data_IF_632929349056
#
_entry.id   IF_632929349056
#
_cell.length_a   1.000
_cell.length_b   1.000
_cell.length_c   1.000
_cell.angle_alpha   90.00
_cell.angle_beta   90.00
_cell.angle_gamma   90.00
#
_symmetry.space_group_name_H-M   'P 1'
#
loop_
_entity.id
_entity.type
_entity.pdbx_description
1 polymer ?
#
# COMPACT_ATOMS: atom_id res chain seq x y z
N UNK A 1 -20.55 -25.99 17.16
CA UNK A 1 -21.01 -24.73 16.44
C UNK A 1 -19.62 -23.41 16.65
N UNK A 2 -19.84 -23.05 17.95
CA UNK A 2 -18.76 -21.59 18.66
C UNK A 2 -17.32 -22.00 18.04
N UNK A 3 -16.87 -23.44 17.83
CA UNK A 3 -15.65 -23.79 17.58
C UNK A 3 -14.94 -22.73 16.20
N UNK A 4 -15.87 -22.91 14.81
CA UNK A 4 -15.93 -22.14 13.88
C UNK A 4 -15.82 -20.90 13.75
N UNK A 5 -16.56 -20.29 14.76
CA UNK A 5 -17.13 -18.87 14.86
C UNK A 5 -16.01 -17.99 15.51
N UNK A 6 -15.16 -19.11 16.40
CA UNK A 6 -13.57 -18.81 16.95
C UNK A 6 -12.63 -18.78 15.92
N UNK A 7 -12.51 -19.94 15.16
CA UNK A 7 -11.19 -19.63 14.48
C UNK A 7 -11.57 -19.12 13.27
N UNK A 8 -12.69 -18.64 12.56
CA UNK A 8 -13.27 -17.13 11.27
C UNK A 8 -13.10 -15.95 12.12
N UNK A 9 -13.25 -16.03 13.84
CA UNK A 9 -12.38 -14.77 14.29
C UNK A 9 -10.97 -14.16 14.38
N UNK A 10 -10.11 -15.48 14.73
CA UNK A 10 -8.84 -15.32 14.41
C UNK A 10 -8.26 -15.24 13.34
N UNK A 11 -8.82 -15.75 11.98
CA UNK A 11 -8.53 -16.13 10.27
C UNK A 11 -8.26 -14.38 10.34
N UNK A 12 -9.90 -14.19 10.31
CA UNK A 12 -9.69 -12.33 9.83
C UNK A 12 -9.49 -11.39 10.74
N UNK A 13 -8.81 -11.64 12.29
CA UNK A 13 -7.52 -10.99 12.94
C UNK A 13 -6.52 -10.92 12.23
N UNK A 14 -6.25 -12.07 11.78
CA UNK A 14 -4.86 -12.03 11.23
C UNK A 14 -5.18 -11.47 9.75
N UNK A 15 -5.79 -11.90 8.68
CA UNK A 15 -5.97 -10.75 7.69
C UNK A 15 -5.69 -8.96 8.11
N UNK A 16 -6.71 -8.93 8.71
CA UNK A 16 -6.55 -7.25 8.69
C UNK A 16 -5.62 -6.72 9.66
N UNK A 17 -4.43 -7.66 10.22
CA UNK A 17 -3.64 -7.08 10.98
C UNK A 17 -2.37 -7.42 9.83
N UNK A 18 -2.53 -8.09 8.66
CA UNK A 18 -1.50 -8.33 7.73
C UNK A 18 -1.84 -6.90 6.35
N UNK A 19 -2.97 -6.29 6.49
CA UNK A 19 -3.66 -5.28 5.51
C UNK A 19 -2.99 -3.79 6.11
N UNK A 20 -3.64 -3.95 7.61
CA UNK A 20 -2.74 -2.84 8.59
C UNK A 20 -1.57 -2.91 8.34
N UNK A 21 -0.05 -3.67 8.55
CA UNK A 21 0.96 -3.90 8.33
C UNK A 21 1.27 -3.27 7.05
N UNK A 22 0.79 -3.72 5.96
CA UNK A 22 1.29 -3.35 4.79
C UNK A 22 0.89 -1.88 4.53
N UNK A 23 -0.12 -1.53 4.86
CA UNK A 23 -0.34 -0.43 4.95
C UNK A 23 0.42 1.07 5.55
N UNK A 24 1.27 0.42 6.42
CA UNK A 24 1.95 1.30 7.29
C UNK A 24 3.15 1.15 6.66
N UNK A 25 3.73 0.27 6.09
CA UNK A 25 4.53 0.28 5.32
C UNK A 25 4.83 1.05 3.97
N UNK A 26 3.90 0.86 2.93
CA UNK A 26 3.38 1.58 2.14
C UNK A 26 3.73 2.86 2.46
N UNK A 27 3.01 3.58 3.79
CA UNK A 27 3.46 4.73 4.12
C UNK A 27 4.68 5.49 3.99
N UNK A 28 6.03 4.58 4.00
CA UNK A 28 6.90 4.88 4.59
C UNK A 28 7.42 4.84 3.31
N UNK A 29 7.64 3.57 2.27
CA UNK A 29 7.73 3.87 1.00
C UNK A 29 7.38 4.32 -0.23
N UNK A 30 6.29 5.01 -0.16
CA UNK A 30 5.95 5.86 -0.77
C UNK A 30 6.10 6.94 -0.84
N UNK A 31 7.44 8.13 -1.64
CA UNK A 31 7.40 9.03 -1.08
C UNK A 31 6.18 10.29 -1.08
N UNK A 32 4.94 10.76 -1.23
CA UNK A 32 4.53 11.28 -1.13
C UNK A 32 3.43 11.08 0.35
N UNK A 33 3.09 10.34 0.18
CA UNK A 33 2.69 9.57 1.84
C UNK A 33 3.80 9.67 3.08
N UNK A 34 4.94 9.52 2.98
CA UNK A 34 5.88 9.73 3.62
C UNK A 34 6.29 11.56 4.01
N UNK A 35 5.87 12.15 2.61
CA UNK A 35 6.21 13.19 3.11
C UNK A 35 4.55 13.95 4.49
N UNK A 36 3.77 13.10 3.81
CA UNK A 36 2.58 13.49 4.52
C UNK A 36 2.42 12.97 6.05
N UNK A 37 3.65 12.03 6.41
CA UNK A 37 3.83 11.57 7.72
C UNK A 37 3.92 12.83 8.78
N UNK A 38 4.01 13.65 8.77
CA UNK A 38 4.17 14.68 9.66
C UNK A 38 2.78 15.34 9.65
N UNK A 39 1.75 15.06 9.08
CA UNK A 39 0.26 15.67 8.93
C UNK A 39 -0.67 14.68 9.84
N UNK A 40 -1.89 15.53 9.95
CA UNK A 40 -3.28 14.62 10.42
C UNK A 40 -2.77 12.70 9.77
N UNK A 41 -3.69 12.16 10.68
CA UNK A 41 -3.47 10.65 10.19
C UNK A 41 -4.00 10.47 9.14
N UNK A 42 -3.53 10.30 7.81
CA UNK A 42 -4.03 9.56 6.53
C UNK A 42 -4.85 8.52 6.35
N UNK A 43 -5.81 8.85 5.73
CA UNK A 43 -6.70 7.61 5.43
C UNK A 43 -6.11 6.61 4.58
N UNK A 44 -6.84 5.27 5.13
CA UNK A 44 -6.47 4.28 4.54
C UNK A 44 -6.59 4.21 2.68
N UNK A 45 -7.72 4.79 2.14
CA UNK A 45 -7.96 5.10 0.83
C UNK A 45 -7.18 5.91 0.30
N UNK A 46 -6.17 6.75 1.46
CA UNK A 46 -5.69 7.90 0.53
C UNK A 46 -4.19 7.47 0.64
N UNK A 47 -3.34 6.61 1.36
CA UNK A 47 -2.89 6.07 1.36
C UNK A 47 -2.76 4.87 0.27
N UNK A 48 -3.67 4.11 -0.31
CA UNK A 48 -3.81 3.35 -1.66
C UNK A 48 -3.51 3.53 -2.74
N UNK A 49 -4.41 4.97 -2.53
CA UNK A 49 -4.48 5.96 -4.43
C UNK A 49 -2.99 6.55 -4.29
N UNK A 50 -2.34 7.34 -3.57
CA UNK A 50 -0.76 7.80 -3.16
C UNK A 50 0.10 6.44 -4.39
N UNK A 51 -0.26 5.41 -3.59
CA UNK A 51 0.59 3.68 -3.63
C UNK A 51 0.46 3.68 -5.17
N UNK A 52 -0.87 3.72 -5.75
CA UNK A 52 -1.10 3.16 -7.23
C UNK A 52 -0.71 4.59 -8.29
N UNK A 53 -0.52 5.72 -8.07
CA UNK A 53 -0.14 6.97 -8.65
C UNK A 53 1.42 6.96 -8.93
N UNK A 54 2.22 6.16 -7.91
CA UNK A 54 3.77 6.05 -7.34
C UNK A 54 4.01 4.82 -8.75
N UNK A 55 2.77 3.62 -8.46
CA UNK A 55 3.42 2.72 -9.06
C UNK A 55 3.73 3.17 -10.64
N UNK A 56 2.02 3.79 -11.07
CA UNK A 56 1.64 4.20 -12.61
C UNK A 56 3.08 5.36 -13.48
N UNK A 57 3.74 6.24 -11.90
CA UNK A 57 4.49 7.27 -12.27
C UNK A 57 5.89 6.21 -12.70
N UNK A 58 6.17 5.40 -11.93
CA UNK A 58 7.53 4.05 -12.00
C UNK A 58 7.27 3.59 -13.46
N UNK A 59 6.33 3.26 -13.38
CA UNK A 59 6.05 2.20 -14.58
C UNK A 59 6.45 2.99 -16.17
N UNK A 60 5.46 3.81 -16.07
CA UNK A 60 6.04 5.08 -17.47
C UNK A 60 7.41 5.47 -17.32
N UNK A 61 8.05 5.88 -16.45
CA UNK A 61 9.47 6.26 -16.53
C UNK A 61 9.90 4.56 -16.89
N UNK A 62 9.83 3.56 -16.44
CA UNK A 62 10.69 2.12 -17.01
C UNK A 62 10.41 2.59 -18.56
N UNK A 63 9.27 3.01 -19.13
CA UNK A 63 9.04 2.66 -20.77
C UNK A 63 9.30 3.77 -21.38
N UNK A 64 9.45 5.03 -20.61
CA UNK A 64 10.48 6.15 -21.28
C UNK A 64 12.46 5.72 -21.36
N UNK A 65 12.72 4.59 -20.29
CA UNK A 65 13.91 4.43 -20.39
C UNK A 65 14.13 3.92 -21.30
N UNK A 66 13.41 2.22 -21.24
CA UNK A 66 13.94 1.28 -22.62
C UNK A 66 13.30 2.18 -23.67
N UNK A 67 12.27 2.98 -24.16
CA UNK A 67 12.58 3.82 -25.52
C UNK A 67 14.11 4.24 -25.64
N UNK A 68 14.11 5.29 -24.95
CA UNK A 68 15.41 6.16 -25.20
C UNK A 68 16.99 5.04 -25.01
N UNK A 69 16.71 3.92 -24.71
CA UNK A 69 18.37 3.53 -24.19
C UNK A 69 18.26 2.29 -25.44
N UNK A 70 17.06 1.71 -25.91
CA UNK A 70 16.87 0.72 -27.07
C UNK A 70 16.04 1.02 -28.11
N UNK A 71 15.80 2.28 -28.61
CA UNK A 71 15.61 2.77 -30.26
C UNK A 71 16.56 3.09 -30.40
#
# INVERSE_FOLDING_TARGET
MLSRKKRRGIIEKRRRDRINTSLLELRRLVPTAFEKQGSAKLEKAEILQMTVDHLKSLHAKGKYFLFIYFN
#
